data_IF_669453699870
#
_entry.id   IF_669453699870
#
_cell.length_a   1.000
_cell.length_b   1.000
_cell.length_c   1.000
_cell.angle_alpha   90.00
_cell.angle_beta   90.00
_cell.angle_gamma   90.00
#
_symmetry.space_group_name_H-M   'P 1'
#
loop_
_entity.id
_entity.type
_entity.pdbx_description
1 polymer ?
#
# COMPACT_ATOMS: atom_id res chain seq x y z
N UNK A 1 -1.54 10.03 -19.68
CA UNK A 1 -0.50 10.76 -19.24
C UNK A 1 -0.29 11.26 -18.22
N UNK A 2 1.24 10.69 -16.71
CA UNK A 2 0.62 10.33 -15.20
C UNK A 2 2.38 11.65 -15.34
N UNK A 3 2.08 13.11 -14.55
CA UNK A 3 3.06 14.04 -14.33
C UNK A 3 3.06 13.96 -12.99
N UNK A 4 4.00 13.91 -11.85
CA UNK A 4 4.62 14.74 -10.76
C UNK A 4 5.37 15.66 -10.85
N UNK A 5 4.81 16.66 -9.90
CA UNK A 5 6.44 17.30 -9.24
C UNK A 5 6.01 17.57 -7.90
N UNK A 6 7.54 17.60 -7.51
CA UNK A 6 7.66 17.28 -5.87
C UNK A 6 8.48 18.81 -5.41
N UNK A 7 8.70 19.27 -4.51
CA UNK A 7 8.75 20.51 -3.87
C UNK A 7 9.05 20.19 -2.76
N UNK A 8 10.33 20.35 -1.54
CA UNK A 8 10.59 19.70 -0.36
C UNK A 8 11.47 21.02 0.61
N UNK A 9 10.84 21.85 1.48
CA UNK A 9 11.52 22.54 1.93
C UNK A 9 11.56 22.10 3.57
N UNK A 10 12.56 23.03 4.16
CA UNK A 10 12.66 22.94 5.58
C UNK A 10 12.46 24.03 6.53
N UNK A 11 12.06 24.96 5.84
CA UNK A 11 11.92 26.85 6.09
C UNK A 11 10.79 26.89 7.10
N UNK A 12 10.20 26.06 7.18
CA UNK A 12 8.65 25.64 8.26
C UNK A 12 8.96 25.05 9.13
N UNK A 13 10.02 23.80 9.09
CA UNK A 13 9.68 23.22 9.82
C UNK A 13 9.64 23.34 11.63
N UNK A 14 10.16 24.48 11.81
CA UNK A 14 9.39 25.14 13.81
C UNK A 14 8.45 25.42 13.14
N UNK A 15 7.24 25.95 12.57
CA UNK A 15 6.06 26.01 12.52
C UNK A 15 5.06 25.04 12.52
N UNK A 16 5.64 23.91 12.02
CA UNK A 16 4.94 22.37 12.16
C UNK A 16 5.13 21.95 13.59
N UNK A 17 3.92 21.59 13.99
CA UNK A 17 3.41 21.24 15.29
C UNK A 17 3.35 19.77 14.92
N UNK A 18 4.78 18.78 14.47
CA UNK A 18 5.19 17.65 14.50
C UNK A 18 6.19 17.29 15.15
N UNK A 19 6.49 16.02 16.10
CA UNK A 19 7.60 15.86 16.82
C UNK A 19 8.38 15.40 15.73
N UNK A 20 9.74 15.59 15.71
CA UNK A 20 10.55 14.94 15.05
C UNK A 20 10.55 15.88 13.05
N UNK A 21 10.40 16.78 12.96
CA UNK A 21 9.72 17.27 11.66
C UNK A 21 10.94 17.44 10.93
N UNK A 22 11.67 16.78 9.78
CA UNK A 22 12.98 16.56 9.43
C UNK A 22 12.58 17.80 7.91
N UNK A 23 12.02 17.31 7.21
CA UNK A 23 11.36 18.58 6.02
C UNK A 23 10.16 18.01 5.50
N UNK A 24 9.53 19.09 4.92
CA UNK A 24 8.29 19.01 4.59
C UNK A 24 8.07 19.34 2.74
N UNK A 25 7.28 18.35 2.25
CA UNK A 25 7.22 18.55 0.66
C UNK A 25 5.79 18.71 0.34
N UNK A 26 5.50 19.56 -1.03
CA UNK A 26 4.39 19.66 -1.14
C UNK A 26 4.35 18.35 -2.66
N UNK A 27 3.84 17.34 -3.10
CA UNK A 27 3.41 16.92 -4.83
C UNK A 27 2.45 17.09 -5.29
N UNK A 28 2.58 17.76 -6.40
CA UNK A 28 1.18 18.10 -7.43
C UNK A 28 1.66 16.95 -8.74
N UNK A 29 0.33 16.02 -8.90
CA UNK A 29 -0.47 15.17 -9.59
C UNK A 29 -0.87 15.74 -10.53
N UNK A 30 -0.61 15.58 -11.65
CA UNK A 30 -1.31 15.44 -13.03
C UNK A 30 -1.98 13.98 -14.04
N UNK A 31 -2.65 14.05 -14.03
CA UNK A 31 -3.22 12.55 -14.50
C UNK A 31 -4.15 13.07 -15.76
N UNK A 32 -3.98 12.09 -16.76
CA UNK A 32 -4.62 12.38 -18.07
C UNK A 32 -4.75 11.11 -18.80
N UNK A 33 -6.74 10.63 -18.50
CA UNK A 33 -7.21 9.37 -19.02
C UNK A 33 -6.89 9.66 -21.23
N UNK A 34 -6.16 8.74 -21.68
CA UNK A 34 -5.71 9.00 -22.82
C UNK A 34 -6.88 8.54 -23.69
N UNK A 35 -8.19 7.57 -23.09
CA UNK A 35 -9.10 7.66 -23.89
C UNK A 35 -10.88 8.02 -23.53
N UNK A 36 -10.73 9.22 -22.48
CA UNK A 36 -11.87 9.74 -22.06
C UNK A 36 -11.07 11.44 -22.50
N UNK A 37 -10.23 11.63 -22.71
CA UNK A 37 -9.75 12.76 -22.56
C UNK A 37 -9.85 13.92 -21.12
N UNK A 38 -10.38 13.30 -19.85
CA UNK A 38 -10.44 13.87 -18.73
C UNK A 38 -8.97 13.81 -18.06
N UNK A 39 -8.93 14.98 -17.16
CA UNK A 39 -7.36 15.51 -16.55
C UNK A 39 -7.84 15.38 -15.16
N UNK A 40 -6.98 14.66 -14.43
CA UNK A 40 -7.17 15.29 -12.71
C UNK A 40 -5.97 15.97 -12.46
N UNK A 41 -6.11 16.82 -11.31
CA UNK A 41 -4.61 17.43 -10.58
C UNK A 41 -4.98 17.01 -9.13
N UNK A 42 -4.50 17.07 -8.50
CA UNK A 42 -4.29 16.34 -7.18
C UNK A 42 -2.81 17.56 -6.47
N UNK A 43 -3.52 17.56 -5.27
CA UNK A 43 -2.18 18.57 -4.94
C UNK A 43 -1.91 17.63 -3.28
N UNK A 44 -0.72 17.18 -2.86
CA UNK A 44 -0.73 16.50 -1.15
C UNK A 44 0.59 17.10 -0.66
N UNK A 45 0.01 17.51 0.81
CA UNK A 45 1.35 17.53 1.67
C UNK A 45 1.94 16.66 2.47
N UNK A 46 3.37 16.43 2.57
CA UNK A 46 4.09 15.52 2.92
C UNK A 46 4.64 16.05 4.21
N UNK A 47 4.45 15.32 5.41
CA UNK A 47 5.29 15.54 6.53
C UNK A 47 6.05 14.32 6.77
N UNK A 48 8.35 14.78 7.46
CA UNK A 48 8.43 13.26 6.80
C UNK A 48 9.99 13.93 8.14
N UNK A 49 10.17 12.48 9.14
CA UNK A 49 11.13 13.04 10.19
C UNK A 49 12.62 12.73 9.09
N UNK A 50 12.36 12.49 8.08
CA UNK A 50 13.89 12.83 7.03
C UNK A 50 14.40 13.93 6.84
N UNK A 51 15.52 14.15 6.98
CA UNK A 51 16.41 15.61 6.37
C UNK A 51 16.70 14.95 4.57
N UNK A 52 16.77 16.27 4.54
CA UNK A 52 17.23 16.31 3.27
C UNK A 52 18.67 15.71 2.71
N UNK A 53 19.64 15.32 3.74
CA UNK A 53 20.44 14.68 3.94
C UNK A 53 20.33 13.22 3.25
N UNK A 54 19.46 12.49 4.21
CA UNK A 54 18.51 11.11 4.35
C UNK A 54 17.65 11.16 3.25
N UNK A 55 17.08 11.87 2.19
CA UNK A 55 15.96 11.81 1.55
C UNK A 55 16.04 12.90 0.81
N UNK A 56 16.21 13.35 -0.44
CA UNK A 56 16.05 14.01 -1.68
C UNK A 56 14.68 14.10 -1.95
N UNK A 57 13.63 14.79 -2.83
CA UNK A 57 12.95 14.60 -3.25
C UNK A 57 12.39 13.95 -3.79
N UNK A 58 13.41 13.45 -5.08
CA UNK A 58 13.26 11.93 -5.57
C UNK A 58 12.96 10.42 -5.05
N UNK A 59 13.70 10.80 -3.86
CA UNK A 59 13.31 9.54 -2.77
C UNK A 59 12.05 9.36 -1.92
N UNK A 60 11.69 10.82 -1.33
CA UNK A 60 10.63 11.17 -1.10
C UNK A 60 9.77 10.71 -1.81
N UNK A 61 9.81 10.93 -3.49
CA UNK A 61 8.68 11.11 -4.28
C UNK A 61 8.61 9.27 -4.29
N UNK A 62 9.79 8.35 -4.30
CA UNK A 62 9.81 6.89 -4.19
C UNK A 62 9.02 6.45 -3.12
N UNK A 63 9.22 6.76 -1.72
CA UNK A 63 8.77 6.25 -0.48
C UNK A 63 6.77 6.79 -0.44
N UNK A 64 6.40 8.03 -0.98
CA UNK A 64 4.95 8.05 -1.01
C UNK A 64 4.18 7.31 -2.28
N UNK A 65 4.91 7.10 -3.54
CA UNK A 65 4.64 5.94 -4.11
C UNK A 65 4.90 4.79 -3.71
N UNK A 66 5.20 4.23 -2.76
CA UNK A 66 5.63 2.98 -2.48
C UNK A 66 4.56 2.66 -1.61
N UNK A 67 3.97 3.60 -0.62
CA UNK A 67 3.04 3.60 0.29
C UNK A 67 1.88 3.18 -0.73
N UNK A 68 0.84 3.59 -1.78
CA UNK A 68 -0.19 3.19 -2.17
C UNK A 68 0.14 1.85 -3.14
N UNK A 69 1.98 1.37 -3.15
CA UNK A 69 1.73 -0.10 -2.99
C UNK A 69 1.43 -1.38 -1.84
N UNK A 70 1.42 -0.29 -0.91
CA UNK A 70 1.16 -1.31 0.75
C UNK A 70 -0.68 -0.79 0.60
N UNK A 71 -1.20 -0.10 0.50
CA UNK A 71 -2.23 0.38 0.27
C UNK A 71 -3.25 -1.14 -0.52
N UNK A 72 -2.83 -0.97 -1.90
CA UNK A 72 -3.63 -1.88 -2.98
C UNK A 72 -2.82 -3.12 -3.12
N UNK A 73 -1.42 -3.42 -2.28
CA UNK A 73 -1.41 -4.61 -2.50
C UNK A 73 -1.81 -5.68 -1.48
N UNK A 74 -1.45 -4.62 0.34
CA UNK A 74 -1.68 -5.20 1.00
C UNK A 74 -3.63 -5.12 1.67
N UNK A 75 -3.94 -4.00 1.86
CA UNK A 75 -4.97 -3.60 2.32
C UNK A 75 -6.19 -3.77 1.67
N UNK A 76 -6.10 -4.27 0.55
CA UNK A 76 -7.41 -3.83 -0.77
C UNK A 76 -7.52 -5.41 -0.86
N UNK A 77 -6.52 -6.18 -1.08
CA UNK A 77 -6.35 -7.63 -0.72
C UNK A 77 -7.08 -8.33 0.62
N UNK A 78 -6.95 -8.03 1.43
CA UNK A 78 -6.88 -7.72 2.81
C UNK A 78 -8.81 -7.70 2.79
N UNK A 79 -9.38 -6.71 2.57
CA UNK A 79 -10.43 -6.11 2.71
C UNK A 79 -11.40 -6.56 1.43
N UNK A 80 -11.22 -6.42 0.58
CA UNK A 80 -11.38 -6.84 -1.00
C UNK A 80 -11.67 -8.41 -1.16
N UNK A 81 -10.71 -9.47 -0.98
CA UNK A 81 -10.56 -10.81 -1.61
C UNK A 81 -10.98 -11.43 0.08
N UNK A 82 -10.48 -10.88 1.14
CA UNK A 82 -10.69 -11.77 2.28
C UNK A 82 -11.67 -11.08 3.09
N UNK A 83 -12.37 -9.95 2.62
CA UNK A 83 -13.65 -9.80 3.09
C UNK A 83 -13.23 -9.72 4.59
N UNK A 84 -12.42 -9.27 5.07
CA UNK A 84 -11.73 -9.18 6.38
C UNK A 84 -12.86 -8.28 7.06
N UNK A 85 -13.38 -6.93 6.65
CA UNK A 85 -14.74 -5.86 7.57
C UNK A 85 -15.83 -6.54 7.73
N UNK A 86 -16.00 -7.72 7.07
CA UNK A 86 -17.15 -8.33 7.31
C UNK A 86 -17.12 -9.70 8.30
N UNK A 87 -15.96 -9.91 8.86
CA UNK A 87 -15.33 -11.26 9.55
C UNK A 87 -16.61 -10.57 10.70
N UNK A 88 -17.35 -12.15 11.23
CA UNK A 88 -17.95 -12.05 12.24
C UNK A 88 -17.14 -12.52 13.75
N UNK A 89 -15.98 -12.84 13.69
CA UNK A 89 -14.93 -13.71 14.18
C UNK A 89 -14.70 -12.45 15.77
N UNK A 90 -14.94 -12.24 16.60
CA UNK A 90 -15.15 -10.87 17.04
C UNK A 90 -14.58 -11.55 18.67
N UNK A 91 -14.42 -12.50 19.10
CA UNK A 91 -13.85 -13.15 20.21
C UNK A 91 -12.68 -13.41 20.49
N UNK A 92 -12.07 -12.42 21.86
CA UNK A 92 -10.65 -13.34 22.58
C UNK A 92 -9.43 -12.74 21.31
N UNK A 93 -8.84 -13.62 21.33
CA UNK A 93 -7.59 -13.71 20.07
C UNK A 93 -8.18 -14.24 18.57
N UNK A 94 -9.29 -14.35 18.07
CA UNK A 94 -10.16 -14.64 17.01
C UNK A 94 -9.54 -13.82 15.45
N UNK A 95 -10.18 -12.03 16.14
CA UNK A 95 -9.56 -11.37 15.09
C UNK A 95 -8.34 -11.32 14.70
N UNK A 96 -7.47 -11.02 15.62
CA UNK A 96 -6.00 -11.45 15.49
C UNK A 96 -5.18 -12.27 14.68
N UNK A 97 -5.67 -13.92 15.29
CA UNK A 97 -5.48 -14.87 14.52
C UNK A 97 -6.07 -14.71 13.04
N UNK A 98 -7.12 -14.15 13.00
CA UNK A 98 -7.40 -14.49 11.29
C UNK A 98 -6.82 -13.47 10.88
N UNK A 99 -6.16 -12.41 10.72
CA UNK A 99 -5.54 -11.28 10.32
C UNK A 99 -3.81 -12.11 10.61
N UNK A 100 -3.53 -12.57 10.60
CA UNK A 100 -2.41 -13.39 10.94
C UNK A 100 -2.30 -14.56 9.61
N UNK A 101 -3.54 -15.40 9.82
CA UNK A 101 -3.74 -16.38 8.82
C UNK A 101 -4.14 -15.78 7.82
N UNK A 102 -4.71 -14.96 7.04
CA UNK A 102 -4.71 -13.76 6.00
C UNK A 102 -3.49 -13.58 5.39
N UNK A 103 -2.32 -13.15 6.20
CA UNK A 103 -1.33 -12.52 5.84
C UNK A 103 -0.24 -13.25 5.41
N UNK A 104 -0.11 -14.22 6.20
CA UNK A 104 0.64 -15.74 5.80
C UNK A 104 -0.05 -15.95 4.83
N UNK A 105 -1.31 -16.21 4.45
CA UNK A 105 -1.64 -16.50 2.81
C UNK A 105 -1.65 -15.68 1.54
N UNK A 106 -1.66 -14.70 2.01
CA UNK A 106 -1.10 -13.64 1.02
C UNK A 106 0.51 -13.66 0.80
N UNK A 107 1.13 -13.89 1.82
CA UNK A 107 2.56 -13.94 1.55
C UNK A 107 3.17 -15.11 1.24
N UNK A 108 2.03 -16.32 1.25
CA UNK A 108 2.79 -17.70 0.55
C UNK A 108 2.28 -17.52 -0.83
N UNK A 109 1.22 -16.82 -1.36
CA UNK A 109 0.75 -17.41 -2.77
C UNK A 109 1.84 -15.68 -3.42
N UNK A 110 2.30 -14.95 -2.33
CA UNK A 110 3.09 -14.04 -3.32
C UNK A 110 4.75 -14.39 -3.67
N UNK A 111 5.16 -15.38 -2.47
CA UNK A 111 6.16 -15.87 -2.81
C UNK A 111 6.27 -17.06 -3.83
N UNK A 112 5.21 -17.84 -3.88
CA UNK A 112 4.98 -18.74 -5.37
C UNK A 112 4.78 -17.64 -6.77
N UNK A 113 4.91 -16.43 -6.76
CA UNK A 113 5.07 -15.70 -7.74
C UNK A 113 3.49 -15.22 -8.21
N UNK A 114 2.26 -15.40 -7.28
CA UNK A 114 0.54 -15.23 -7.57
C UNK A 114 0.84 -13.72 -7.48
N UNK A 115 0.08 -12.66 -8.51
CA UNK A 115 0.59 -11.66 -8.51
C UNK A 115 -1.25 -11.41 -8.82
N UNK A 116 -1.83 -12.27 -8.87
CA UNK A 116 -3.54 -11.90 -8.66
C UNK A 116 -4.00 -12.71 -7.48
N UNK A 117 -4.16 -12.57 -6.17
CA UNK A 117 -4.72 -13.49 -5.38
C UNK A 117 -6.02 -13.45 -4.90
N UNK A 118 -6.46 -12.94 -5.51
CA UNK A 118 -7.99 -13.12 -5.51
C UNK A 118 -8.45 -14.54 -6.28
N UNK A 119 -7.83 -14.82 -7.82
CA UNK A 119 -7.51 -15.91 -8.62
C UNK A 119 -6.90 -16.82 -8.74
N UNK A 120 -5.94 -16.59 -7.48
CA UNK A 120 -5.15 -17.67 -6.72
C UNK A 120 -5.90 -18.63 -5.62
N UNK A 121 -6.57 -17.83 -4.90
CA UNK A 121 -7.51 -17.95 -3.80
C UNK A 121 -8.75 -19.09 -4.33
N UNK A 122 -9.54 -18.64 -5.81
CA UNK A 122 -10.62 -19.49 -6.22
C UNK A 122 -9.64 -20.26 -6.87
N UNK A 123 -8.56 -20.67 -7.57
CA UNK A 123 -8.13 -22.02 -8.06
C UNK A 123 -7.64 -22.44 -6.86
N UNK A 124 -7.13 -22.50 -5.87
CA UNK A 124 -6.75 -22.87 -4.77
C UNK A 124 -8.18 -23.91 -3.61
N UNK A 125 -9.44 -23.16 -3.93
CA UNK A 125 -10.54 -23.33 -3.24
C UNK A 125 -11.34 -24.55 -4.35
N UNK A 126 -10.80 -24.11 -5.33
CA UNK A 126 -11.63 -25.33 -6.70
C UNK A 126 -10.99 -26.33 -6.34
N UNK A 127 -9.47 -26.74 -6.37
CA UNK A 127 -8.06 -27.36 -5.91
C UNK A 127 -7.69 -27.51 -4.86
N UNK A 128 -8.21 -28.14 -3.52
CA UNK A 128 -7.53 -28.49 -2.42
C UNK A 128 -6.21 -29.08 -2.59
N UNK A 129 -5.70 -29.71 -3.11
CA UNK A 129 -4.37 -30.38 -3.93
C UNK A 129 -3.13 -29.37 -3.58
N UNK A 130 -3.53 -27.90 -4.23
CA UNK A 130 -2.96 -26.99 -4.65
C UNK A 130 -2.52 -25.89 -3.62
N UNK A 131 -3.41 -25.85 -2.81
CA UNK A 131 -3.22 -25.45 -1.48
C UNK A 131 -2.01 -26.46 -0.61
N UNK A 132 -2.67 -27.85 -0.98
CA UNK A 132 -1.65 -28.55 0.13
C UNK A 132 0.08 -28.43 -0.43
N UNK A 133 0.02 -28.28 -2.01
CA UNK A 133 1.53 -27.94 -2.46
C UNK A 133 1.93 -26.86 -2.26
N UNK A 134 1.13 -25.61 -2.00
CA UNK A 134 1.97 -24.50 -1.25
C UNK A 134 2.05 -24.32 -0.04
N UNK A 135 2.08 -25.20 1.02
CA UNK A 135 2.29 -25.27 2.22
C UNK A 135 3.40 -26.77 2.52
N UNK A 136 3.60 -27.31 1.03
CA UNK A 136 4.92 -28.17 0.95
C UNK A 136 3.98 -29.63 1.52
N UNK A 137 3.33 -29.73 1.00
CA UNK A 137 2.52 -31.68 1.63
C UNK A 137 2.26 -32.28 0.19
#
# INVERSE_FOLDING_TARGET
MDIRKIWTSTDINDYVEFPYCGQVACIERYSEDLKSGKTRQETVYLITSLSPDKANAERLLTINRGQWGIENQSHYVRDFTFDEDRSQIRSRYGPRMMASLRNFAISLLRLTGHKNIAKALRNTAAKPHLALRLIGV
#
